data_IF_555554021515
#
_entry.id   IF_555554021515
#
_cell.length_a   1.000
_cell.length_b   1.000
_cell.length_c   1.000
_cell.angle_alpha   90.00
_cell.angle_beta   90.00
_cell.angle_gamma   90.00
#
_symmetry.space_group_name_H-M   'P 1'
#
loop_
_entity.id
_entity.type
_entity.pdbx_description
1 polymer ?
#
# COMPACT_ATOMS: atom_id res chain seq x y z
N UNK A 1 -1.77 -5.08 -27.22
CA UNK A 1 -1.90 -3.84 -26.13
C UNK A 1 -2.91 -2.83 -26.27
N UNK A 2 -4.10 -2.71 -25.75
CA UNK A 2 -5.44 -2.07 -25.97
C UNK A 2 -5.86 -1.08 -25.02
N UNK A 3 -4.95 0.04 -25.05
CA UNK A 3 -5.31 1.13 -23.92
C UNK A 3 -6.87 1.41 -24.22
N UNK A 4 -7.89 0.91 -23.14
CA UNK A 4 -9.21 1.53 -23.07
C UNK A 4 -9.11 2.60 -21.96
N UNK A 5 -8.41 3.57 -23.19
CA UNK A 5 -9.49 4.69 -22.39
C UNK A 5 -11.16 5.14 -22.23
N UNK A 6 -11.46 4.80 -21.31
CA UNK A 6 -13.20 5.35 -21.14
C UNK A 6 -13.45 6.67 -20.42
N UNK A 7 -13.52 7.15 -21.47
CA UNK A 7 -13.93 8.61 -21.65
C UNK A 7 -15.90 8.21 -20.90
N UNK A 8 -15.84 8.19 -19.60
CA UNK A 8 -17.10 8.42 -18.97
C UNK A 8 -17.70 9.48 -19.38
N UNK A 9 -19.18 9.07 -19.64
CA UNK A 9 -20.51 10.15 -20.89
C UNK A 9 -20.35 10.34 -21.97
N UNK A 10 -20.68 9.22 -22.77
CA UNK A 10 -21.81 9.31 -23.66
C UNK A 10 -22.15 8.09 -24.38
N UNK A 11 -23.62 8.02 -23.70
CA UNK A 11 -24.74 7.12 -24.21
C UNK A 11 -24.34 6.53 -25.82
N UNK A 12 -23.78 5.68 -26.34
CA UNK A 12 -23.60 4.92 -26.96
C UNK A 12 -25.03 4.28 -27.67
N UNK A 13 -25.77 4.82 -28.67
CA UNK A 13 -26.96 4.14 -29.09
C UNK A 13 -25.91 2.97 -29.83
N UNK A 14 -26.90 1.62 -30.03
CA UNK A 14 -25.82 0.65 -30.50
C UNK A 14 -25.90 1.10 -32.26
N UNK A 15 -24.83 0.98 -32.96
CA UNK A 15 -24.49 0.79 -34.52
C UNK A 15 -24.36 -0.12 -35.00
N UNK A 16 -25.04 -1.48 -35.71
CA UNK A 16 -24.17 -2.26 -36.49
C UNK A 16 -23.91 -1.68 -37.40
N UNK A 17 -22.50 -1.57 -37.55
CA UNK A 17 -21.46 -1.66 -39.07
C UNK A 17 -20.35 -1.19 -38.68
N UNK A 18 -19.43 -2.39 -38.79
CA UNK A 18 -18.37 -2.18 -38.76
C UNK A 18 -17.12 -1.76 -40.18
N UNK A 19 -18.31 -1.47 -41.26
CA UNK A 19 -17.73 -1.09 -42.38
C UNK A 19 -17.30 0.57 -41.99
N UNK A 20 -18.22 1.09 -40.93
CA UNK A 20 -18.43 2.71 -40.95
C UNK A 20 -17.51 2.94 -40.01
N UNK A 21 -17.17 2.33 -38.87
CA UNK A 21 -15.82 2.09 -37.43
C UNK A 21 -14.51 2.57 -38.77
N UNK A 22 -14.44 1.52 -39.20
CA UNK A 22 -12.73 1.73 -40.46
C UNK A 22 -12.77 2.97 -41.00
N UNK A 23 -14.27 3.60 -41.52
CA UNK A 23 -14.11 4.80 -42.09
C UNK A 23 -14.04 5.84 -41.30
N UNK A 24 -14.16 5.88 -39.82
CA UNK A 24 -14.01 6.98 -39.28
C UNK A 24 -12.55 7.03 -38.68
N UNK A 25 -11.99 5.90 -38.58
CA UNK A 25 -10.07 5.75 -38.00
C UNK A 25 -9.59 5.88 -39.27
N UNK A 26 -10.14 5.65 -40.56
CA UNK A 26 -8.87 6.37 -41.37
C UNK A 26 -9.45 7.83 -41.53
N UNK A 27 -10.26 8.65 -41.45
CA UNK A 27 -10.15 9.86 -41.61
C UNK A 27 -10.09 10.28 -40.31
N UNK A 28 -10.03 9.83 -39.18
CA UNK A 28 -9.22 10.22 -38.00
C UNK A 28 -7.53 10.52 -37.87
N UNK A 29 -7.18 9.21 -38.44
CA UNK A 29 -5.66 9.11 -38.92
C UNK A 29 -5.52 9.61 -40.04
N UNK A 30 -5.83 10.38 -41.02
CA UNK A 30 -5.52 10.82 -42.40
C UNK A 30 -5.90 12.73 -41.53
N UNK A 31 -6.44 12.89 -40.71
CA UNK A 31 -6.58 14.53 -40.03
C UNK A 31 -5.49 14.35 -39.01
N UNK A 32 -5.12 13.11 -38.63
CA UNK A 32 -3.69 13.51 -37.96
C UNK A 32 -2.61 13.58 -38.55
N UNK A 33 -2.34 12.70 -39.41
CA UNK A 33 -1.25 13.26 -40.70
C UNK A 33 -1.09 14.72 -41.19
N UNK A 34 -1.84 15.69 -41.16
CA UNK A 34 -1.60 16.84 -42.08
C UNK A 34 -1.88 17.54 -41.15
N UNK A 35 -1.81 17.87 -40.13
CA UNK A 35 -2.01 18.77 -38.63
C UNK A 35 -0.56 18.36 -37.87
N UNK A 36 0.05 17.79 -38.33
CA UNK A 36 1.51 16.85 -37.27
C UNK A 36 2.50 18.47 -36.70
N UNK A 37 2.27 19.55 -37.90
CA UNK A 37 3.38 20.74 -38.30
C UNK A 37 2.87 21.75 -36.89
N UNK A 38 1.54 21.74 -37.05
CA UNK A 38 0.98 23.14 -36.68
C UNK A 38 0.39 23.03 -35.62
N UNK A 39 0.07 21.95 -34.83
CA UNK A 39 -0.33 21.43 -33.38
C UNK A 39 0.80 21.57 -32.54
N UNK A 40 2.12 21.51 -32.63
CA UNK A 40 3.54 21.79 -32.14
C UNK A 40 3.70 23.31 -31.84
N UNK A 41 3.24 24.10 -32.86
CA UNK A 41 3.44 24.99 -32.45
C UNK A 41 2.52 26.01 -31.63
N UNK A 42 1.11 25.35 -31.25
CA UNK A 42 0.48 26.37 -30.44
C UNK A 42 0.49 25.28 -29.11
N UNK A 43 1.00 24.48 -28.72
CA UNK A 43 1.38 23.72 -28.02
C UNK A 43 2.65 24.37 -26.71
N UNK A 44 3.65 24.41 -27.63
CA UNK A 44 4.91 25.36 -27.52
C UNK A 44 4.67 26.88 -26.84
N UNK A 45 3.55 27.86 -26.58
CA UNK A 45 3.61 28.76 -26.20
C UNK A 45 2.74 29.09 -24.94
N UNK A 46 1.65 27.77 -24.90
CA UNK A 46 1.03 27.90 -23.05
C UNK A 46 1.80 27.25 -21.88
N UNK A 47 1.96 28.47 -21.26
CA UNK A 47 2.25 28.56 -20.02
C UNK A 47 1.80 27.23 -19.38
N UNK A 48 2.99 26.51 -18.69
CA UNK A 48 2.38 25.54 -17.85
C UNK A 48 0.74 25.37 -17.19
N UNK A 49 0.20 25.25 -18.20
CA UNK A 49 -1.18 25.59 -17.13
C UNK A 49 -1.34 24.64 -16.05
N UNK A 50 -1.70 24.97 -15.09
CA UNK A 50 -2.27 24.71 -13.45
C UNK A 50 -2.81 23.54 -13.96
N UNK A 51 -2.63 22.28 -13.59
CA UNK A 51 -3.60 21.36 -13.86
C UNK A 51 -4.57 21.23 -12.81
N UNK A 52 -4.33 21.87 -11.49
CA UNK A 52 -5.56 21.75 -10.67
C UNK A 52 -5.48 23.06 -9.72
N UNK A 53 -6.44 23.61 -9.82
CA UNK A 53 -6.94 24.20 -8.84
C UNK A 53 -6.82 24.41 -7.09
N UNK A 54 -5.95 24.69 -6.41
CA UNK A 54 -5.37 24.83 -5.38
C UNK A 54 -6.05 25.87 -3.66
N UNK A 55 -6.93 25.27 -3.27
CA UNK A 55 -7.54 26.26 -2.21
C UNK A 55 -7.05 25.52 -0.71
N UNK A 56 -7.18 26.56 0.13
CA UNK A 56 -6.49 26.81 1.45
C UNK A 56 -7.14 27.37 2.76
N UNK A 57 -7.64 26.01 3.46
CA UNK A 57 -9.09 26.31 4.64
C UNK A 57 -8.11 25.43 5.63
N UNK A 58 -9.05 26.31 6.94
CA UNK A 58 -8.23 25.77 8.64
C UNK A 58 -9.74 25.02 8.94
N UNK A 59 -8.74 24.06 9.46
CA UNK A 59 -10.43 22.93 10.31
C UNK A 59 -10.34 23.38 11.40
N UNK A 60 -11.06 23.77 12.46
CA UNK A 60 -11.45 23.74 13.59
C UNK A 60 -11.40 22.41 14.47
N UNK A 61 -11.75 21.46 13.89
CA UNK A 61 -11.46 19.55 14.50
C UNK A 61 -11.41 19.29 13.57
N UNK A 62 -9.69 18.90 13.41
CA UNK A 62 -9.47 17.87 12.16
C UNK A 62 -9.44 16.57 12.22
N UNK A 63 -10.07 16.21 13.83
CA UNK A 63 -10.45 14.36 14.15
C UNK A 63 -11.67 14.26 13.50
N UNK A 64 -12.26 15.17 14.04
CA UNK A 64 -14.00 15.49 13.75
C UNK A 64 -13.79 15.36 11.79
N UNK A 65 -13.28 16.23 10.91
CA UNK A 65 -13.25 16.16 9.84
C UNK A 65 -12.76 15.22 9.01
N UNK A 66 -11.89 14.60 9.42
CA UNK A 66 -11.44 13.31 8.69
C UNK A 66 -12.00 12.51 8.86
N UNK A 67 -13.43 12.24 10.01
CA UNK A 67 -14.38 11.03 10.00
C UNK A 67 -15.15 11.39 9.20
N UNK A 68 -15.63 12.76 8.88
CA UNK A 68 -16.98 13.31 7.88
C UNK A 68 -16.22 13.41 6.43
N UNK A 69 -15.01 13.33 6.23
CA UNK A 69 -14.55 13.28 4.97
C UNK A 69 -14.00 12.05 4.43
N UNK A 70 -14.50 10.73 5.29
CA UNK A 70 -13.77 9.57 5.11
C UNK A 70 -15.24 9.05 4.60
N UNK A 71 -16.71 9.60 5.25
CA UNK A 71 -17.97 9.38 5.48
C UNK A 71 -18.17 9.93 3.88
N UNK A 72 -17.69 10.99 3.67
CA UNK A 72 -18.25 11.68 2.58
C UNK A 72 -17.56 11.20 0.99
N UNK A 73 -16.35 10.43 1.28
CA UNK A 73 -15.83 9.64 0.02
C UNK A 73 -16.28 8.43 -0.22
N UNK A 74 -17.45 7.63 0.49
CA UNK A 74 -17.58 6.63 0.05
C UNK A 74 -19.23 6.69 -1.39
N UNK A 75 -19.16 7.88 -1.69
CA UNK A 75 -20.23 8.28 -2.45
C UNK A 75 -19.07 7.54 -4.33
N UNK A 76 -18.00 7.79 -4.10
CA UNK A 76 -16.71 7.76 -5.03
C UNK A 76 -16.89 6.10 -5.79
N UNK A 77 -16.19 5.74 -7.19
CA UNK A 77 -15.60 4.57 -6.72
C UNK A 77 -14.35 4.20 -6.76
N UNK A 78 -14.03 5.05 -6.73
CA UNK A 78 -12.00 5.28 -6.36
C UNK A 78 -11.56 6.08 -4.94
N UNK A 79 -10.88 5.26 -4.12
CA UNK A 79 -11.14 5.99 -2.91
C UNK A 79 -10.02 5.33 -2.11
N UNK A 80 -8.77 6.45 -2.22
CA UNK A 80 -7.46 6.34 -1.10
C UNK A 80 -7.37 7.35 -0.14
N UNK A 81 -7.87 6.83 1.11
CA UNK A 81 -8.10 7.39 2.30
C UNK A 81 -6.50 7.20 3.14
N UNK A 82 -5.73 8.29 3.53
CA UNK A 82 -4.66 7.80 4.96
C UNK A 82 -4.60 8.67 5.49
N UNK A 83 -4.33 8.20 6.50
CA UNK A 83 -4.25 8.44 7.78
C UNK A 83 -3.16 8.17 9.58
N UNK A 84 -2.41 9.39 9.48
CA UNK A 84 -1.46 9.34 10.64
C UNK A 84 -1.60 8.84 12.14
N UNK A 85 -3.05 8.93 12.27
CA UNK A 85 -3.75 8.81 13.81
C UNK A 85 -2.65 9.70 14.54
N UNK A 86 -2.57 11.19 14.18
CA UNK A 86 -1.71 11.92 14.94
C UNK A 86 -0.55 11.22 15.55
N UNK A 87 0.19 10.80 14.84
CA UNK A 87 1.27 9.63 15.29
C UNK A 87 2.57 11.03 14.60
N UNK A 88 3.31 11.04 15.47
CA UNK A 88 3.95 11.85 15.92
C UNK A 88 5.78 11.08 14.50
N UNK A 89 5.93 11.74 13.89
CA UNK A 89 7.04 10.98 12.38
C UNK A 89 7.53 12.09 12.62
N UNK A 90 9.04 12.04 12.23
CA UNK A 90 10.16 12.50 11.75
C UNK A 90 9.83 12.72 10.24
N UNK A 91 9.31 11.86 9.47
CA UNK A 91 9.73 11.85 8.03
C UNK A 91 7.92 11.95 7.69
N UNK A 92 7.16 12.99 7.36
CA UNK A 92 5.41 13.29 7.54
C UNK A 92 5.43 14.34 6.47
N UNK A 93 4.86 14.15 5.50
CA UNK A 93 4.20 15.31 4.67
C UNK A 93 2.61 15.54 5.04
N UNK A 94 2.05 14.55 5.39
CA UNK A 94 0.85 15.07 5.78
C UNK A 94 0.18 14.23 6.93
N UNK A 95 -0.44 14.72 8.03
CA UNK A 95 -1.37 13.75 8.90
C UNK A 95 -2.44 12.83 8.03
N UNK A 96 -3.25 13.29 7.70
CA UNK A 96 -3.87 12.79 6.59
C UNK A 96 -4.48 13.20 4.70
N UNK A 97 -4.55 12.06 4.50
CA UNK A 97 -4.87 12.41 2.87
C UNK A 97 -5.98 12.00 2.54
N UNK A 98 -7.01 12.35 1.38
CA UNK A 98 -7.96 11.95 0.45
C UNK A 98 -7.68 12.17 -0.47
N UNK A 99 -7.90 10.98 -1.94
CA UNK A 99 -8.30 11.14 -3.10
C UNK A 99 -9.18 10.40 -3.52
N UNK A 100 -9.98 10.82 -4.37
CA UNK A 100 -11.12 9.98 -5.00
C UNK A 100 -11.02 10.65 -6.41
N UNK A 101 -12.30 9.86 -7.08
CA UNK A 101 -12.79 9.69 -8.27
C UNK A 101 -11.44 10.19 -9.30
N UNK A 102 -11.48 8.86 -9.72
CA UNK A 102 -10.85 8.73 -11.01
C UNK A 102 -11.08 9.47 -12.27
N UNK A 103 -9.81 10.41 -12.85
CA UNK A 103 -9.69 10.85 -14.07
C UNK A 103 -9.36 9.83 -14.75
N UNK A 104 -7.82 9.11 -14.67
CA UNK A 104 -7.11 8.36 -15.42
C UNK A 104 -6.80 7.58 -14.29
N UNK A 105 -6.98 6.26 -14.79
CA UNK A 105 -6.14 4.87 -14.29
C UNK A 105 -5.41 3.90 -14.72
N UNK A 106 -4.79 3.11 -14.03
CA UNK A 106 -4.02 2.18 -14.43
C UNK A 106 -4.14 0.94 -14.00
N UNK A 107 -4.49 -0.45 -14.67
CA UNK A 107 -4.78 -1.72 -13.74
C UNK A 107 -3.88 -2.73 -14.73
N UNK A 108 -3.01 -3.61 -14.44
CA UNK A 108 -2.58 -4.15 -15.52
C UNK A 108 -2.55 -6.03 -13.99
N UNK A 109 -1.86 -7.02 -14.71
CA UNK A 109 -1.24 -8.15 -14.14
C UNK A 109 0.01 -7.48 -14.20
N UNK A 110 1.19 -8.13 -13.50
CA UNK A 110 2.45 -8.56 -13.26
C UNK A 110 3.57 -8.27 -14.66
N UNK A 111 2.67 -8.27 -15.94
CA UNK A 111 3.58 -8.45 -17.43
C UNK A 111 4.03 -7.05 -17.69
N UNK A 112 4.91 -6.60 -17.37
CA UNK A 112 5.83 -5.18 -17.76
C UNK A 112 5.10 -4.39 -16.81
N UNK A 113 4.51 -4.39 -16.55
CA UNK A 113 3.39 -3.70 -15.15
C UNK A 113 4.52 -2.24 -14.67
N UNK A 114 6.00 -2.44 -14.30
CA UNK A 114 6.62 -1.27 -14.00
C UNK A 114 7.01 -0.95 -15.01
N UNK A 115 7.24 -1.23 -16.46
CA UNK A 115 7.31 -0.13 -17.43
C UNK A 115 5.70 0.30 -18.12
N UNK A 116 4.64 -0.30 -17.52
CA UNK A 116 3.61 0.65 -17.74
C UNK A 116 3.23 1.60 -16.53
N UNK A 117 3.52 1.45 -15.48
CA UNK A 117 3.53 2.46 -14.96
C UNK A 117 4.71 3.62 -14.88
N UNK A 118 5.89 3.32 -15.33
CA UNK A 118 6.67 4.31 -15.73
C UNK A 118 5.70 5.29 -16.60
N UNK A 119 5.50 4.72 -18.14
CA UNK A 119 4.59 5.45 -19.11
C UNK A 119 3.77 6.21 -18.60
N UNK A 120 2.92 5.61 -17.47
CA UNK A 120 1.52 6.11 -17.14
C UNK A 120 2.29 7.85 -16.49
N UNK A 121 3.32 7.22 -15.18
CA UNK A 121 3.98 8.23 -13.90
C UNK A 121 4.24 9.54 -15.32
N UNK A 122 4.79 8.95 -16.38
CA UNK A 122 5.61 9.93 -17.40
C UNK A 122 4.37 10.86 -18.09
N UNK A 123 3.23 10.12 -18.60
CA UNK A 123 2.45 10.67 -19.06
C UNK A 123 1.31 12.05 -18.30
N UNK A 124 0.72 11.46 -17.01
CA UNK A 124 0.23 11.86 -16.17
C UNK A 124 0.86 13.02 -15.51
N UNK A 125 1.74 12.88 -15.35
CA UNK A 125 2.86 14.24 -14.25
C UNK A 125 1.80 15.19 -13.17
N UNK A 126 1.04 13.98 -12.62
CA UNK A 126 0.46 14.39 -11.61
C UNK A 126 0.23 13.39 -10.51
N UNK A 127 -0.40 13.65 -8.92
CA UNK A 127 -1.16 13.04 -8.25
C UNK A 127 -1.23 11.57 -8.68
N UNK A 128 -0.53 10.51 -8.39
CA UNK A 128 -1.21 8.84 -8.40
C UNK A 128 -1.11 8.61 -7.92
N UNK A 129 -2.48 7.49 -7.09
CA UNK A 129 -2.55 6.64 -5.95
C UNK A 129 -2.95 5.18 -5.81
N UNK A 130 -2.34 4.55 -5.73
CA UNK A 130 -2.36 3.11 -5.48
C UNK A 130 -1.44 2.27 -4.95
N UNK A 131 -1.30 0.80 -5.73
CA UNK A 131 -0.96 -0.21 -5.38
C UNK A 131 0.32 -0.84 -5.94
N UNK A 132 0.89 -1.67 -5.27
CA UNK A 132 1.82 -2.53 -5.67
C UNK A 132 1.47 -4.12 -5.03
N UNK A 133 1.00 -4.97 -5.40
CA UNK A 133 0.66 -6.04 -5.24
C UNK A 133 2.13 -7.07 -5.12
N UNK A 134 1.86 -7.93 -3.72
CA UNK A 134 3.69 -8.89 -4.31
C UNK A 134 3.76 -9.25 -5.02
N UNK A 135 2.87 -10.05 -5.74
CA UNK A 135 3.31 -10.64 -7.15
C UNK A 135 3.73 -10.04 -8.14
N UNK A 136 4.04 -8.46 -8.56
CA UNK A 136 4.96 -7.85 -9.00
C UNK A 136 5.99 -8.58 -9.02
N UNK A 137 6.84 -9.22 -7.81
CA UNK A 137 8.17 -10.21 -8.22
C UNK A 137 8.02 -11.12 -9.29
N UNK A 138 7.19 -11.50 -9.86
CA UNK A 138 7.08 -11.82 -11.01
C UNK A 138 7.71 -11.51 -12.56
N UNK A 139 7.49 -9.83 -12.19
CA UNK A 139 8.06 -8.88 -13.23
C UNK A 139 9.20 -8.71 -13.25
N UNK A 140 9.86 -8.22 -11.73
CA UNK A 140 11.31 -8.20 -11.38
C UNK A 140 12.09 -9.07 -11.89
N UNK A 141 11.72 -10.09 -11.01
CA UNK A 141 12.73 -11.53 -11.00
C UNK A 141 12.51 -12.84 -11.71
N UNK A 142 11.27 -12.73 -12.46
CA UNK A 142 10.66 -13.87 -13.40
C UNK A 142 10.99 -15.00 -12.89
N UNK A 143 10.39 -14.79 -11.74
CA UNK A 143 9.17 -15.84 -11.00
C UNK A 143 7.39 -16.27 -11.53
N UNK A 144 7.11 -17.02 -10.84
CA UNK A 144 5.64 -17.32 -10.97
C UNK A 144 5.00 -17.90 -9.70
N UNK A 145 3.80 -16.98 -9.74
CA UNK A 145 2.94 -17.47 -8.56
C UNK A 145 1.64 -17.99 -8.79
N UNK A 146 1.28 -19.53 -8.63
CA UNK A 146 0.22 -20.59 -9.15
C UNK A 146 -0.72 -21.05 -8.19
N UNK A 147 -0.45 -20.35 -6.73
CA UNK A 147 -0.82 -20.24 -5.38
C UNK A 147 -2.39 -19.84 -5.62
N UNK A 148 -3.43 -20.31 -4.87
CA UNK A 148 -4.67 -19.88 -4.89
C UNK A 148 -4.88 -18.60 -4.58
N UNK A 149 -5.86 -17.55 -5.38
CA UNK A 149 -6.22 -16.40 -5.39
C UNK A 149 -7.80 -16.01 -5.14
N UNK A 150 -8.11 -16.22 -3.79
CA UNK A 150 -9.48 -15.60 -3.81
C UNK A 150 -9.95 -14.29 -3.75
N UNK A 151 -8.98 -13.57 -3.88
CA UNK A 151 -9.38 -12.29 -3.68
C UNK A 151 -9.62 -11.53 -5.26
N UNK A 152 -9.01 -11.77 -6.32
CA UNK A 152 -8.33 -11.56 -7.58
C UNK A 152 -7.78 -9.90 -7.70
N UNK A 153 -7.75 -9.55 -6.69
CA UNK A 153 -7.16 -8.04 -7.28
C UNK A 153 -6.04 -7.96 -7.86
N UNK A 154 -5.88 -7.04 -8.95
CA UNK A 154 -5.04 -6.45 -9.93
C UNK A 154 -3.01 -6.85 -9.34
N UNK A 155 -1.95 -6.94 -10.41
CA UNK A 155 -1.12 -6.52 -9.38
C UNK A 155 -0.33 -5.44 -9.18
N UNK A 156 -1.20 -4.83 -10.73
CA UNK A 156 -0.93 -2.98 -9.70
C UNK A 156 -2.02 -2.13 -10.53
N UNK A 157 -2.36 -1.19 -9.49
CA UNK A 157 -3.24 -0.28 -9.62
C UNK A 157 -2.86 0.94 -9.48
N UNK A 158 -3.29 2.04 -10.08
CA UNK A 158 -2.67 3.44 -9.77
C UNK A 158 -3.81 4.26 -10.12
N UNK A 159 -4.04 5.53 -9.79
CA UNK A 159 -5.53 6.63 -10.65
C UNK A 159 -4.70 7.52 -10.15
N UNK A 160 -5.24 8.66 -11.20
CA UNK A 160 -4.86 10.03 -11.42
C UNK A 160 -6.58 10.98 -10.57
N UNK A 161 -6.44 11.67 -9.09
CA UNK A 161 -7.74 11.77 -8.61
C UNK A 161 -8.09 12.85 -9.13
N UNK A 162 -9.53 13.25 -9.32
CA UNK A 162 -9.86 14.23 -9.52
C UNK A 162 -9.95 15.24 -8.45
N UNK A 163 -10.24 14.82 -7.11
CA UNK A 163 -10.19 15.44 -5.89
C UNK A 163 -9.42 14.88 -4.70
N UNK A 164 -8.41 15.94 -4.76
CA UNK A 164 -7.58 15.77 -3.53
C UNK A 164 -7.63 16.57 -2.45
N UNK A 165 -7.28 16.42 -0.91
CA UNK A 165 -7.29 16.94 0.04
C UNK A 165 -6.26 16.26 0.84
N UNK A 166 -5.82 17.59 1.23
CA UNK A 166 -4.19 17.52 2.30
C UNK A 166 -4.53 18.01 3.04
N UNK A 167 -4.72 16.91 4.25
CA UNK A 167 -4.58 17.45 5.76
C UNK A 167 -2.63 17.71 6.63
N UNK A 168 -2.80 18.81 6.98
CA UNK A 168 -1.31 19.48 8.54
C UNK A 168 -1.77 19.80 9.20
N UNK A 169 -2.15 19.22 10.61
CA UNK A 169 -2.08 19.91 11.40
C UNK A 169 -3.65 20.31 11.89
N UNK A 170 -4.18 21.94 11.19
CA UNK A 170 -5.14 22.49 11.33
C UNK A 170 -5.22 23.17 9.66
N UNK A 171 -4.31 23.14 8.70
CA UNK A 171 -4.16 23.33 7.73
C UNK A 171 -4.70 22.38 6.40
N UNK A 172 -5.82 22.39 5.80
CA UNK A 172 -6.47 21.63 4.34
C UNK A 172 -5.90 22.47 3.57
N UNK A 173 -5.46 21.62 2.50
CA UNK A 173 -5.19 21.71 0.89
C UNK A 173 -6.03 21.06 0.23
N UNK A 174 -7.19 21.43 -0.69
CA UNK A 174 -7.84 21.09 -1.41
C UNK A 174 -7.51 21.30 -3.00
N UNK A 175 -7.13 20.31 -3.80
CA UNK A 175 -6.55 20.35 -5.27
C UNK A 175 -7.49 19.12 -6.32
N UNK A 176 -8.01 20.50 -7.12
CA UNK A 176 -8.91 20.08 -7.52
C UNK A 176 -8.71 19.88 -9.29
N UNK A 177 -8.99 19.01 -10.19
CA UNK A 177 -8.07 19.14 -11.84
C UNK A 177 -9.55 20.33 -12.08
N UNK A 178 -8.98 21.30 -12.73
CA UNK A 178 -9.52 22.44 -13.48
C UNK A 178 -11.02 22.03 -14.24
N UNK A 179 -11.66 21.25 -14.21
CA UNK A 179 -12.49 20.78 -14.75
C UNK A 179 -13.90 20.48 -13.97
N UNK A 180 -13.75 20.28 -12.92
CA UNK A 180 -14.04 20.12 -11.54
C UNK A 180 -13.63 21.35 -10.70
N UNK A 181 -13.72 22.16 -10.54
CA UNK A 181 -13.05 23.17 -9.71
C UNK A 181 -13.94 24.09 -9.07
N UNK A 182 -14.73 24.37 -9.98
CA UNK A 182 -16.30 24.93 -9.55
C UNK A 182 -17.09 24.00 -8.21
N UNK A 183 -16.68 22.79 -8.22
CA UNK A 183 -17.10 21.64 -6.94
C UNK A 183 -16.96 22.06 -5.84
N UNK A 184 -16.03 22.64 -5.82
CA UNK A 184 -14.45 22.70 -4.33
C UNK A 184 -15.75 23.06 -3.23
N UNK A 185 -16.59 24.28 -3.23
CA UNK A 185 -17.08 25.04 -1.94
C UNK A 185 -18.54 23.54 -1.55
N UNK A 186 -19.09 23.38 -2.61
CA UNK A 186 -19.99 22.42 -2.43
C UNK A 186 -20.17 21.45 -1.78
N UNK A 187 -18.82 20.79 -2.37
CA UNK A 187 -18.22 19.88 -1.61
C UNK A 187 -17.64 19.63 0.13
N UNK A 188 -17.33 20.94 -0.13
CA UNK A 188 -16.40 21.32 1.32
C UNK A 188 -17.29 21.62 2.09
N UNK A 189 -18.84 21.99 1.71
CA UNK A 189 -20.22 22.24 2.74
C UNK A 189 -20.54 21.07 2.77
N UNK A 190 -20.71 20.08 1.89
CA UNK A 190 -21.17 18.76 2.22
C UNK A 190 -20.63 18.02 2.84
N UNK A 191 -18.96 18.00 2.87
CA UNK A 191 -18.40 17.55 3.91
C UNK A 191 -18.22 18.15 5.56
N UNK A 192 -18.67 19.28 5.94
CA UNK A 192 -18.25 19.79 6.86
C UNK A 192 -20.12 19.71 7.71
N UNK A 193 -20.93 19.85 7.10
CA UNK A 193 -22.22 19.33 7.50
C UNK A 193 -23.06 18.10 7.79
N UNK A 194 -21.77 17.28 7.46
CA UNK A 194 -22.05 15.83 7.27
C UNK A 194 -22.22 15.11 8.52
N UNK A 195 -23.22 14.66 9.26
CA UNK A 195 -23.01 14.51 10.30
C UNK A 195 -22.42 12.73 10.42
N UNK A 196 -21.57 12.76 11.49
CA UNK A 196 -21.05 11.49 11.32
C UNK A 196 -21.64 10.22 11.91
N UNK A 197 -21.44 8.84 10.84
CA UNK A 197 -22.77 8.07 10.61
C UNK A 197 -22.23 6.89 12.21
N UNK A 198 -22.76 6.60 13.16
CA UNK A 198 -22.04 5.48 13.82
C UNK A 198 -22.95 4.42 13.23
N UNK A 199 -22.18 3.43 13.07
CA UNK A 199 -23.03 2.12 12.74
C UNK A 199 -23.45 1.21 13.84
N UNK A 200 -24.68 0.80 13.74
CA UNK A 200 -25.02 -0.63 14.79
C UNK A 200 -24.19 -1.42 14.81
N UNK A 201 -23.70 -2.38 15.49
CA UNK A 201 -22.94 -3.49 15.29
C UNK A 201 -23.16 -4.13 13.67
N UNK A 202 -22.63 -4.71 12.96
CA UNK A 202 -22.48 -5.38 11.74
C UNK A 202 -22.45 -6.75 12.63
N UNK A 203 -23.20 -7.99 11.78
CA UNK A 203 -22.90 -9.16 12.34
C UNK A 203 -21.66 -9.63 11.96
N UNK A 204 -21.02 -10.49 13.05
CA UNK A 204 -20.18 -11.29 13.09
C UNK A 204 -19.54 -12.17 12.11
N UNK A 205 -18.67 -12.66 11.59
CA UNK A 205 -18.22 -13.61 10.34
C UNK A 205 -17.46 -14.87 11.14
N UNK A 206 -17.47 -16.03 10.62
CA UNK A 206 -16.98 -16.99 10.95
C UNK A 206 -15.83 -16.65 10.06
N UNK A 207 -14.55 -16.46 10.81
CA UNK A 207 -13.28 -16.49 9.85
C UNK A 207 -12.49 -17.91 10.06
N UNK A 208 -11.73 -18.64 9.04
CA UNK A 208 -11.10 -19.80 9.50
C UNK A 208 -9.75 -19.55 8.61
N UNK A 209 -9.10 -20.11 9.61
CA UNK A 209 -7.56 -20.44 8.72
C UNK A 209 -7.25 -21.16 7.98
N UNK A 210 -6.69 -21.10 6.91
CA UNK A 210 -6.21 -21.71 5.61
C UNK A 210 -5.35 -23.04 5.75
N UNK A 211 -4.46 -22.82 7.21
CA UNK A 211 -3.79 -23.67 7.35
C UNK A 211 -4.15 -24.60 8.79
N UNK A 212 -4.17 -25.75 9.01
CA UNK A 212 -4.14 -26.14 10.66
C UNK A 212 -2.95 -25.66 10.90
N UNK A 213 -2.74 -26.13 12.95
CA UNK A 213 -1.78 -25.90 13.27
C UNK A 213 -0.93 -26.67 13.00
N UNK A 214 -1.09 -28.25 13.04
CA UNK A 214 -0.27 -29.19 12.77
C UNK A 214 0.23 -29.17 11.02
N UNK A 215 -0.26 -28.87 9.60
CA UNK A 215 0.15 -28.35 8.58
C UNK A 215 1.17 -26.67 8.93
N UNK A 216 0.87 -26.03 9.75
CA UNK A 216 1.84 -24.75 9.91
C UNK A 216 2.95 -25.40 10.20
N UNK A 217 3.09 -26.45 11.63
CA UNK A 217 4.37 -26.61 11.85
C UNK A 217 4.98 -27.51 11.10
N UNK A 218 4.53 -28.24 10.09
CA UNK A 218 5.04 -29.40 9.14
C UNK A 218 5.41 -28.64 8.16
N UNK A 219 5.23 -27.15 7.48
CA UNK A 219 5.98 -26.81 6.45
C UNK A 219 6.61 -25.62 7.17
N UNK A 220 6.91 -25.28 8.16
CA UNK A 220 8.17 -24.03 9.04
C UNK A 220 9.15 -25.12 9.42
N UNK A 221 8.64 -26.75 9.64
CA UNK A 221 10.05 -27.35 9.60
C UNK A 221 10.52 -27.86 8.37
N UNK A 222 9.89 -27.53 7.53
CA UNK A 222 10.73 -27.84 5.86
C UNK A 222 11.37 -27.08 5.92
N UNK A 223 11.13 -25.67 5.98
CA UNK A 223 11.88 -23.76 5.94
C UNK A 223 13.27 -24.31 7.09
N UNK A 224 13.36 -24.96 8.18
CA UNK A 224 14.03 -24.95 8.95
C UNK A 224 14.96 -26.00 8.53
N UNK A 225 14.63 -26.87 7.72
CA UNK A 225 15.74 -27.54 6.81
C UNK A 225 16.47 -26.93 5.73
N UNK A 226 15.72 -26.41 5.43
CA UNK A 226 16.56 -25.17 4.48
C UNK A 226 17.32 -24.25 4.92
N UNK A 227 17.32 -23.71 6.20
CA UNK A 227 18.01 -22.87 6.81
C UNK A 227 19.13 -23.51 7.34
N UNK A 228 18.90 -24.53 8.06
CA UNK A 228 19.89 -25.36 8.54
C UNK A 228 20.88 -25.94 7.48
N UNK A 229 20.67 -26.29 5.92
CA UNK A 229 21.52 -26.19 5.19
C UNK A 229 22.27 -25.08 4.71
N UNK A 230 22.08 -24.01 4.48
CA UNK A 230 22.47 -23.07 4.54
C UNK A 230 21.60 -22.36 2.96
N UNK A 231 20.48 -22.88 2.63
CA UNK A 231 20.20 -22.61 1.37
C UNK A 231 19.19 -20.71 1.64
N UNK A 232 18.98 -20.57 2.93
CA UNK A 232 18.45 -19.40 2.97
C UNK A 232 19.26 -18.59 5.01
N UNK A 233 18.79 -17.79 4.83
CA UNK A 233 18.64 -17.37 6.32
C UNK A 233 18.02 -16.98 7.45
N UNK A 234 16.71 -16.18 6.48
CA UNK A 234 15.50 -16.13 7.02
C UNK A 234 14.47 -16.04 6.12
N UNK A 235 13.54 -16.58 6.20
CA UNK A 235 12.15 -16.75 5.62
C UNK A 235 10.95 -16.16 6.45
N UNK A 236 10.26 -14.86 5.82
CA UNK A 236 8.81 -14.58 5.96
C UNK A 236 7.83 -15.44 5.80
N UNK A 237 7.04 -16.55 6.47
CA UNK A 237 6.35 -17.66 6.40
C UNK A 237 5.03 -16.89 6.73
N UNK A 238 3.71 -16.94 5.48
CA UNK A 238 2.54 -16.32 5.79
C UNK A 238 1.74 -17.75 5.79
N UNK A 239 0.52 -17.07 6.62
CA UNK A 239 -0.80 -17.91 6.39
C UNK A 239 -2.07 -16.97 6.25
N UNK A 240 -2.79 -17.71 5.46
CA UNK A 240 -4.27 -16.54 5.34
C UNK A 240 -5.25 -17.44 6.48
N UNK A 241 -6.23 -16.15 6.90
CA UNK A 241 -7.18 -16.33 7.36
C UNK A 241 -8.47 -16.01 6.58
N UNK A 242 -9.44 -16.84 6.32
CA UNK A 242 -10.67 -16.36 5.56
C UNK A 242 -11.80 -16.33 5.70
N UNK A 243 -13.15 -16.04 4.73
CA UNK A 243 -14.40 -16.25 5.08
C UNK A 243 -14.69 -16.41 3.23
N UNK A 244 -15.70 -17.32 3.36
CA UNK A 244 -16.38 -17.44 1.84
C UNK A 244 -17.76 -16.47 2.16
N UNK A 245 -18.86 -16.32 0.82
CA UNK A 245 -19.71 -16.21 0.74
C UNK A 245 -20.40 -15.28 1.99
N UNK A 246 -19.39 -14.03 2.06
CA UNK A 246 -20.20 -13.56 3.15
C UNK A 246 -19.95 -11.79 2.86
N UNK A 247 -20.97 -11.41 3.57
CA UNK A 247 -20.61 -9.59 3.01
C UNK A 247 -20.15 -9.15 4.46
N UNK A 248 -19.24 -7.90 4.25
CA UNK A 248 -19.14 -7.16 5.41
C UNK A 248 -19.71 -5.41 4.80
N UNK A 249 -19.41 -4.38 6.03
CA UNK A 249 -19.64 -3.48 5.90
C UNK A 249 -17.87 -3.00 5.53
N UNK A 250 -17.21 -2.26 4.23
CA UNK A 250 -15.71 -2.32 4.61
C UNK A 250 -15.68 -1.02 5.39
N UNK A 251 -16.64 0.16 5.40
CA UNK A 251 -16.09 0.79 6.32
C UNK A 251 -16.44 1.21 7.86
N UNK A 252 -17.39 0.17 8.46
CA UNK A 252 -17.49 0.40 9.40
C UNK A 252 -16.00 -0.65 9.90
N UNK A 253 -15.78 -1.68 9.39
CA UNK A 253 -14.78 -2.44 9.83
C UNK A 253 -13.76 -1.94 9.70
N UNK A 254 -12.85 -0.94 8.78
CA UNK A 254 -12.23 0.03 8.49
C UNK A 254 -11.49 0.72 10.19
N UNK A 255 -13.13 1.75 9.95
CA UNK A 255 -13.00 2.36 11.51
C UNK A 255 -12.90 1.65 13.01
N UNK A 256 -13.62 0.59 13.06
CA UNK A 256 -12.97 -0.73 14.23
C UNK A 256 -11.72 -1.13 14.21
N UNK A 257 -11.05 -1.19 13.15
CA UNK A 257 -9.58 -1.66 12.66
C UNK A 257 -8.65 -0.54 13.17
N UNK A 258 -9.13 0.64 12.79
CA UNK A 258 -8.47 1.81 12.87
C UNK A 258 -8.62 2.44 14.43
N UNK A 259 -9.60 2.44 15.27
CA UNK A 259 -9.71 2.91 16.42
C UNK A 259 -8.91 1.98 17.66
N UNK A 260 -8.86 0.68 17.52
CA UNK A 260 -8.06 -0.67 17.82
C UNK A 260 -6.55 -0.47 18.10
N UNK A 261 -5.88 -0.26 16.44
CA UNK A 261 -4.75 -0.43 16.21
C UNK A 261 -4.04 1.28 16.48
N UNK A 262 -4.61 2.47 15.81
CA UNK A 262 -4.23 3.77 16.28
C UNK A 262 -2.84 3.61 15.43
N UNK A 263 -2.42 3.00 14.07
CA UNK A 263 -0.85 3.09 13.57
C UNK A 263 -0.61 4.38 12.57
N UNK A 264 0.55 4.32 12.48
CA UNK A 264 1.03 6.11 12.11
C UNK A 264 0.95 5.74 9.83
N UNK A 265 0.14 4.34 9.90
CA UNK A 265 -0.04 4.29 8.12
C UNK A 265 -1.11 3.95 7.85
N UNK A 266 -2.49 4.57 8.75
CA UNK A 266 -4.01 3.37 7.98
C UNK A 266 -4.00 4.17 6.88
N UNK A 267 -5.08 3.02 6.01
CA UNK A 267 -5.41 3.52 4.70
C UNK A 267 -6.65 2.34 4.29
N UNK A 268 -7.70 3.00 3.91
CA UNK A 268 -8.73 2.74 3.54
C UNK A 268 -8.70 3.12 2.01
N UNK A 269 -8.65 1.82 1.36
CA UNK A 269 -9.06 1.80 -0.43
C UNK A 269 -9.67 1.22 -0.62
N UNK A 270 -10.68 1.38 -1.45
CA UNK A 270 -11.33 1.77 -2.71
C UNK A 270 -11.31 0.91 -4.07
N UNK A 271 -11.50 0.12 -4.58
CA UNK A 271 -11.56 0.51 -6.20
C UNK A 271 -12.84 -0.46 -6.26
N UNK A 272 -14.04 0.02 -6.84
CA UNK A 272 -15.03 0.06 -6.86
C UNK A 272 -15.62 -1.14 -6.07
N UNK A 273 -15.78 -2.42 -6.19
CA UNK A 273 -15.93 -3.36 -5.12
C UNK A 273 -14.64 -4.27 -4.05
N UNK A 274 -13.39 -3.51 -4.38
CA UNK A 274 -12.30 -4.13 -4.06
C UNK A 274 -11.96 -3.22 -2.80
N UNK A 275 -11.55 -3.88 -1.74
CA UNK A 275 -11.33 -2.75 -0.74
C UNK A 275 -10.04 -3.53 0.49
N UNK A 276 -9.30 -2.67 0.24
CA UNK A 276 -8.05 -2.45 1.69
C UNK A 276 -8.98 -1.71 2.90
N UNK A 277 -8.37 -2.44 4.09
CA UNK A 277 -8.72 -1.86 5.17
C UNK A 277 -7.58 -2.32 5.77
N UNK A 278 -6.53 -1.23 6.19
CA UNK A 278 -4.86 -1.47 6.36
C UNK A 278 -4.82 -0.26 7.85
N UNK A 279 -4.45 -1.16 8.93
CA UNK A 279 -3.61 -0.57 10.09
C UNK A 279 -2.24 -0.91 10.19
N UNK A 280 -1.48 -1.01 9.09
CA UNK A 280 -0.46 -0.54 8.70
C UNK A 280 1.11 0.52 9.77
N UNK A 281 1.75 -0.37 10.71
CA UNK A 281 2.65 0.43 11.27
C UNK A 281 4.12 1.16 10.32
N UNK A 282 4.03 -0.07 9.44
CA UNK A 282 5.39 -0.06 8.39
C UNK A 282 5.18 0.62 7.26
N UNK A 283 6.52 1.86 7.12
CA UNK A 283 7.00 2.51 5.99
C UNK A 283 7.85 1.33 5.07
N UNK A 284 7.10 1.58 3.69
CA UNK A 284 8.34 0.65 2.90
C UNK A 284 9.24 1.33 1.96
N UNK A 285 9.01 2.82 1.97
CA UNK A 285 9.82 3.25 0.88
C UNK A 285 9.44 4.73 1.02
N UNK A 286 10.06 5.70 1.00
CA UNK A 286 9.67 7.15 0.97
C UNK A 286 11.09 8.10 0.07
N UNK A 287 10.66 8.97 -0.99
CA UNK A 287 11.13 9.70 -1.88
C UNK A 287 10.83 10.76 -1.38
N UNK A 288 12.31 11.73 -0.99
CA UNK A 288 11.74 13.38 -0.88
C UNK A 288 13.23 14.15 -1.60
N UNK A 289 12.48 14.77 -2.89
CA UNK A 289 13.84 15.02 -3.68
C UNK A 289 14.83 13.57 -3.59
N UNK A 290 16.27 14.00 -3.68
CA UNK A 290 17.19 13.06 -3.50
C UNK A 290 16.92 11.72 -3.18
N UNK A 291 16.33 12.19 -1.46
CA UNK A 291 16.48 11.10 -0.48
C UNK A 291 15.70 9.86 -0.36
N UNK A 292 15.82 8.67 -0.49
CA UNK A 292 15.47 7.70 0.16
C UNK A 292 15.42 7.58 1.83
N UNK A 293 14.35 6.90 1.74
CA UNK A 293 14.15 6.13 3.42
C UNK A 293 13.31 5.47 3.25
N UNK A 294 13.96 4.51 3.89
CA UNK A 294 13.00 2.72 4.61
C UNK A 294 13.36 2.84 6.36
N UNK A 295 12.06 2.19 6.41
CA UNK A 295 11.81 2.20 7.88
C UNK A 295 11.42 0.57 8.02
N UNK A 296 12.47 -0.37 8.16
CA UNK A 296 12.02 -1.93 8.21
C UNK A 296 11.54 -2.22 10.05
N UNK A 297 10.90 -2.48 10.48
CA UNK A 297 10.03 -3.51 11.89
C UNK A 297 10.33 -4.59 11.88
N UNK A 298 11.30 -5.12 12.78
CA UNK A 298 11.50 -6.47 13.41
C UNK A 298 11.67 -6.33 14.74
N UNK A 299 10.93 -6.88 15.39
CA UNK A 299 11.27 -7.21 17.24
C UNK A 299 9.48 -6.04 17.79
N UNK A 300 9.00 -6.93 18.41
CA UNK A 300 8.00 -6.49 19.03
C UNK A 300 7.77 -6.76 20.38
N UNK A 301 7.31 -5.46 21.10
CA UNK A 301 6.96 -6.47 22.74
C UNK A 301 5.53 -5.68 23.18
N UNK A 302 4.66 -6.47 23.54
CA UNK A 302 3.11 -5.88 23.91
C UNK A 302 3.30 -4.21 25.28
N UNK A 303 2.64 -3.54 25.14
CA UNK A 303 2.13 -3.03 26.05
C UNK A 303 1.66 -2.93 27.51
N UNK A 304 2.23 -2.76 28.13
CA UNK A 304 1.41 -2.56 29.57
C UNK A 304 0.92 -1.40 30.58
N UNK A 305 -0.52 -1.90 30.73
CA UNK A 305 -1.17 -0.12 32.00
C UNK A 305 -0.20 -0.16 32.75
N UNK A 306 0.63 -1.02 33.53
CA UNK A 306 1.88 -0.65 34.53
C UNK A 306 2.42 -0.30 33.75
N UNK A 307 3.07 1.13 34.34
CA UNK A 307 4.30 1.95 33.80
C UNK A 307 5.74 1.12 33.89
N UNK A 308 5.93 0.57 34.87
CA UNK A 308 7.30 -0.39 35.73
C UNK A 308 6.93 -1.55 34.53
N UNK A 309 5.81 -2.14 34.37
CA UNK A 309 6.17 -2.97 33.67
C UNK A 309 6.14 -2.89 32.19
N UNK A 310 5.71 -1.84 31.84
CA UNK A 310 5.66 -1.46 30.28
C UNK A 310 7.22 -1.06 30.40
N UNK A 311 7.79 -0.09 30.93
CA UNK A 311 9.18 0.29 30.69
C UNK A 311 10.09 -1.06 30.55
N UNK A 312 9.84 -2.06 31.65
CA UNK A 312 10.64 -3.44 31.91
C UNK A 312 10.75 -4.18 30.08
N UNK A 313 9.01 -4.04 29.78
CA UNK A 313 8.89 -4.37 28.54
C UNK A 313 10.10 -4.22 27.50
N UNK A 314 9.65 -2.56 27.35
CA UNK A 314 10.90 -2.02 26.33
C UNK A 314 12.04 -2.27 26.78
N UNK A 315 12.64 -2.25 27.98
CA UNK A 315 14.13 -2.49 28.36
C UNK A 315 14.58 -4.29 27.72
N UNK A 316 13.86 -5.23 27.93
CA UNK A 316 13.73 -6.48 27.43
C UNK A 316 13.99 -6.09 25.90
N UNK A 317 12.98 -5.74 24.95
CA UNK A 317 12.96 -5.41 23.97
C UNK A 317 14.38 -5.54 23.12
N UNK A 318 14.91 -4.22 23.72
CA UNK A 318 16.20 -3.45 23.67
C UNK A 318 17.39 -4.18 23.59
N UNK A 319 17.59 -5.06 24.40
CA UNK A 319 18.59 -6.29 24.96
C UNK A 319 18.30 -7.46 24.80
N UNK A 320 16.99 -7.93 23.67
CA UNK A 320 16.62 -9.33 23.06
C UNK A 320 17.66 -9.27 22.29
N UNK A 321 18.81 -10.77 22.07
CA UNK A 321 19.78 -10.84 21.05
C UNK A 321 19.06 -11.19 19.68
N UNK A 322 17.66 -11.91 19.52
CA UNK A 322 17.23 -12.50 18.68
C UNK A 322 16.10 -11.18 18.25
N UNK A 323 15.67 -10.83 18.69
CA UNK A 323 14.67 -9.50 18.06
C UNK A 323 15.91 -8.32 17.41
N UNK A 324 17.09 -8.55 18.17
CA UNK A 324 18.15 -7.28 17.56
C UNK A 324 18.80 -8.13 16.17
N UNK A 325 18.85 -9.17 16.56
CA UNK A 325 19.70 -9.83 14.93
C UNK A 325 19.12 -9.90 13.83
N UNK A 326 17.44 -9.91 14.03
CA UNK A 326 16.63 -10.18 13.26
C UNK A 326 16.55 -8.43 12.91
N UNK A 327 16.20 -7.37 13.21
CA UNK A 327 16.59 -6.23 12.64
C UNK A 327 17.72 -5.91 12.20
N UNK A 328 18.96 -5.99 12.47
CA UNK A 328 20.04 -6.20 11.94
C UNK A 328 20.26 -6.35 10.87
N UNK A 329 19.90 -8.09 10.93
CA UNK A 329 19.73 -8.72 9.33
C UNK A 329 18.91 -8.14 8.07
N UNK A 330 17.52 -7.58 8.71
CA UNK A 330 16.83 -6.79 7.40
C UNK A 330 16.83 -5.50 7.38
N UNK A 331 17.87 -4.86 7.92
CA UNK A 331 18.64 -3.31 8.01
C UNK A 331 19.79 -3.64 6.93
N UNK A 332 20.42 -4.78 6.95
CA UNK A 332 21.33 -4.85 5.63
C UNK A 332 21.22 -5.56 4.79
N UNK A 333 19.46 -6.04 4.40
CA UNK A 333 18.81 -6.42 3.02
C UNK A 333 18.56 -5.40 2.84
N UNK A 334 17.93 -4.32 4.01
CA UNK A 334 17.52 -2.90 3.29
C UNK A 334 18.84 -2.05 2.54
N UNK A 335 19.87 -2.09 3.31
CA UNK A 335 20.39 -1.29 3.05
C UNK A 335 21.07 -2.07 1.48
N UNK A 336 21.13 -3.20 1.46
CA UNK A 336 21.49 -3.75 -0.46
C UNK A 336 20.75 -3.44 -1.48
N UNK A 337 19.12 -3.62 -0.96
CA UNK A 337 18.37 -2.87 -2.20
C UNK A 337 18.70 -1.35 -2.29
N UNK A 338 18.25 -0.76 -1.20
CA UNK A 338 19.19 0.56 -1.72
C UNK A 338 19.95 1.05 -2.29
N UNK A 339 21.16 0.21 -1.81
CA UNK A 339 22.38 0.25 -3.00
C UNK A 339 22.36 0.17 -3.92
N UNK A 340 21.16 -0.36 -4.75
CA UNK A 340 21.07 -0.64 -6.76
C UNK A 340 20.60 0.70 -7.22
N UNK A 341 20.44 1.52 -6.24
CA UNK A 341 20.03 2.51 -7.38
C UNK A 341 20.84 4.02 -6.18
N UNK A 342 21.60 4.13 -5.43
CA UNK A 342 22.35 5.26 -4.87
C UNK A 342 23.01 5.51 -5.43
N UNK A 343 23.34 6.77 -4.70
CA UNK A 343 24.93 7.57 -5.12
C UNK A 343 25.65 6.85 -4.60
N UNK A 344 26.99 6.47 -4.93
CA UNK A 344 27.87 6.09 -4.55
C UNK A 344 28.73 6.42 -2.80
N UNK A 345 28.30 5.76 -1.93
CA UNK A 345 29.11 5.86 -0.37
C UNK A 345 27.83 6.84 0.24
N UNK A 346 26.35 6.54 -0.32
CA UNK A 346 25.67 7.94 0.55
C UNK A 346 24.34 6.50 1.09
N UNK A 347 24.66 5.17 0.93
CA UNK A 347 23.34 4.64 1.83
C UNK A 347 23.81 4.55 3.68
N UNK A 348 23.12 4.84 4.83
CA UNK A 348 23.88 5.18 6.06
C UNK A 348 22.29 4.75 7.01
N UNK A 349 22.74 3.58 7.77
CA UNK A 349 21.99 3.68 9.23
C UNK A 349 21.94 4.83 9.60
N UNK A 350 20.65 5.56 9.23
CA UNK A 350 20.66 6.57 10.54
C UNK A 350 20.21 6.45 12.10
N UNK A 351 19.34 5.05 12.13
CA UNK A 351 18.90 4.75 13.26
C UNK A 351 19.19 3.30 13.11
N UNK A 352 19.63 2.72 14.14
CA UNK A 352 19.32 0.90 14.40
C UNK A 352 19.17 0.59 15.28
N UNK A 353 18.29 -0.31 15.41
CA UNK A 353 17.60 -0.91 16.91
C UNK A 353 16.51 0.13 17.69
N UNK A 354 15.85 0.85 16.78
CA UNK A 354 15.44 2.35 17.66
C UNK A 354 14.12 1.85 18.31
N UNK A 355 13.49 2.04 19.43
CA UNK A 355 12.04 1.25 20.01
C UNK A 355 11.26 2.88 19.83
N UNK A 356 10.11 2.00 19.39
CA UNK A 356 9.30 2.93 19.39
C UNK A 356 7.52 2.42 19.67
N UNK A 357 7.15 3.34 20.78
CA UNK A 357 5.92 3.00 21.79
C UNK A 357 4.92 3.54 20.74
N UNK A 358 3.55 2.72 20.31
CA UNK A 358 2.49 2.82 19.82
C UNK A 358 1.56 2.44 21.16
N UNK A 359 0.34 2.22 20.66
CA UNK A 359 -0.78 2.32 21.67
C UNK A 359 -0.93 0.36 21.75
N UNK A 360 -0.41 -0.47 21.21
CA UNK A 360 -0.95 -1.41 21.92
C UNK A 360 0.25 -2.23 21.99
N UNK A 361 1.85 -1.61 21.03
CA UNK A 361 2.93 -2.52 21.08
C UNK A 361 3.99 -1.77 21.23
N UNK A 362 4.91 -2.07 21.32
CA UNK A 362 6.65 -1.36 21.39
C UNK A 362 7.31 -2.49 19.97
N UNK A 363 7.34 -1.44 19.64
CA UNK A 363 8.66 -1.88 18.13
C UNK A 363 9.70 -1.27 18.39
N UNK A 364 10.97 -2.18 17.54
CA UNK A 364 12.08 -1.77 17.33
C UNK A 364 11.97 -1.80 15.42
N UNK A 365 12.71 -0.70 15.19
CA UNK A 365 12.56 0.11 14.02
C UNK A 365 13.85 0.67 13.51
N UNK A 366 14.22 0.12 12.53
CA UNK A 366 15.63 0.74 12.25
C UNK A 366 15.57 1.78 10.66
N UNK A 367 16.22 2.69 11.16
CA UNK A 367 16.28 3.63 9.82
C UNK A 367 17.51 4.04 8.59
N UNK A 368 17.13 3.51 7.29
CA UNK A 368 18.09 3.31 6.33
C UNK A 368 17.60 4.87 5.60
N UNK A 369 18.62 5.55 4.90
CA UNK A 369 18.50 6.46 3.98
C UNK A 369 19.79 6.38 3.15
N UNK A 370 19.55 6.97 2.06
CA UNK A 370 19.88 6.71 0.98
C UNK A 370 19.68 8.29 0.07
N UNK A 371 20.87 8.50 -0.96
CA UNK A 371 20.37 9.54 -1.90
C UNK A 371 20.27 9.10 -3.08
N UNK A 372 19.50 9.20 -4.56
CA UNK A 372 19.43 8.49 -5.29
C UNK A 372 19.96 8.96 -6.46
N UNK A 373 21.00 7.75 -7.36
CA UNK A 373 21.48 8.61 -8.60
C UNK A 373 20.91 9.28 -9.64
N UNK A 374 20.71 9.93 -9.81
CA UNK A 374 19.84 10.63 -11.33
C UNK A 374 19.77 9.99 -12.19
N UNK A 375 20.62 8.91 -12.70
CA UNK A 375 20.33 7.82 -13.93
C UNK A 375 19.34 6.94 -13.68
N UNK A 376 18.28 7.10 -12.49
CA UNK A 376 17.33 6.09 -12.29
C UNK A 376 16.17 6.97 -12.33
N UNK A 377 14.98 6.33 -12.66
CA UNK A 377 13.86 6.83 -12.49
C UNK A 377 13.29 6.36 -11.08
N UNK A 378 12.50 7.40 -10.46
CA UNK A 378 11.28 7.03 -9.00
C UNK A 378 10.80 5.44 -9.58
N UNK A 379 10.70 5.08 -10.83
CA UNK A 379 9.93 3.60 -10.94
C UNK A 379 10.77 2.21 -10.73
N UNK A 380 12.36 3.00 -11.43
CA UNK A 380 13.17 1.48 -11.06
C UNK A 380 13.70 1.45 -9.75
N UNK A 381 13.40 2.92 -9.14
CA UNK A 381 13.82 2.68 -7.75
C UNK A 381 12.46 1.15 -7.13
N UNK A 382 11.13 1.63 -7.35
CA UNK A 382 10.34 0.57 -6.68
C UNK A 382 10.72 -0.49 -7.28
N UNK A 383 11.20 -0.58 -8.56
CA UNK A 383 11.06 -2.10 -9.24
C UNK A 383 11.80 -2.46 -8.59
N UNK A 384 13.53 -2.01 -8.36
CA UNK A 384 14.95 -2.91 -7.95
C UNK A 384 14.78 -3.29 -6.39
N UNK A 385 13.77 -2.37 -5.83
CA UNK A 385 13.62 -2.55 -4.32
C UNK A 385 12.65 -3.42 -3.75
N UNK A 386 11.66 -3.88 -4.59
CA UNK A 386 10.51 -4.47 -5.22
C UNK A 386 10.81 -6.03 -4.89
N UNK A 387 10.02 -7.01 -3.83
CA UNK A 387 9.40 -7.03 -2.48
C UNK A 387 10.33 -6.55 -1.77
N UNK A 388 9.63 -5.79 -0.74
CA UNK A 388 10.13 -5.41 0.39
C UNK A 388 10.86 -6.52 1.47
N UNK A 389 12.31 -5.89 2.07
CA UNK A 389 12.48 -7.52 2.59
C UNK A 389 12.53 -7.90 3.50
N UNK A 390 11.89 -6.89 4.65
CA UNK A 390 10.96 -7.51 5.90
C UNK A 390 9.81 -8.86 5.13
N UNK A 391 9.15 -8.64 4.53
CA UNK A 391 8.02 -9.75 3.74
C UNK A 391 8.86 -11.20 2.85
N UNK A 392 10.06 -10.54 2.77
CA UNK A 392 11.04 -12.12 2.10
C UNK A 392 11.58 -12.37 3.24
N UNK A 393 13.17 -12.45 3.04
CA UNK A 393 14.27 -12.71 3.51
C UNK A 393 15.39 -12.56 2.95
N UNK A 394 16.37 -13.54 2.97
CA UNK A 394 17.48 -13.74 2.69
C UNK A 394 17.95 -14.86 2.29
N UNK A 395 18.82 -14.72 0.99
CA UNK A 395 18.95 -14.05 -0.26
C UNK A 395 17.57 -13.87 -0.76
N UNK A 396 16.91 -12.97 -0.80
CA UNK A 396 15.58 -12.50 -1.53
C UNK A 396 15.29 -13.55 -2.64
N UNK A 397 15.92 -13.44 -3.53
CA UNK A 397 15.06 -14.69 -4.45
C UNK A 397 14.87 -16.23 -4.16
N UNK A 398 15.84 -16.90 -3.41
CA UNK A 398 15.90 -18.37 -3.16
C UNK A 398 14.74 -18.23 -2.00
N UNK A 399 14.34 -17.41 -1.03
CA UNK A 399 13.34 -17.11 -0.33
C UNK A 399 12.17 -17.17 -0.85
N UNK A 400 11.96 -16.62 -1.66
CA UNK A 400 10.70 -15.95 -2.61
C UNK A 400 10.19 -17.48 -3.04
N UNK A 401 11.23 -18.09 -4.06
CA UNK A 401 10.73 -19.66 -4.52
C UNK A 401 10.64 -21.12 -3.21
N UNK A 402 11.13 -21.10 -2.78
CA UNK A 402 10.61 -21.53 -0.98
C UNK A 402 9.51 -21.29 -0.47
N UNK A 403 9.01 -19.90 -0.53
CA UNK A 403 7.65 -19.52 0.21
C UNK A 403 6.53 -20.05 -0.77
N UNK A 404 6.55 -19.84 -2.54
CA UNK A 404 5.68 -19.65 -3.48
C UNK A 404 5.70 -21.64 -3.10
N UNK A 405 6.79 -22.66 -2.65
CA UNK A 405 6.39 -24.27 -2.84
C UNK A 405 5.47 -24.32 -1.44
N UNK A 406 5.93 -23.70 -0.61
CA UNK A 406 5.26 -23.63 1.13
C UNK A 406 3.74 -23.14 1.39
N UNK A 407 3.47 -22.19 0.93
CA UNK A 407 2.31 -21.18 1.54
C UNK A 407 1.08 -21.55 0.22
N UNK A 408 -0.05 -21.82 1.24
CA UNK A 408 -0.96 -22.12 0.05
C UNK A 408 -1.97 -21.20 -1.06
N UNK A 409 -1.54 -19.92 -0.29
CA UNK A 409 -2.33 -18.74 -0.61
C UNK A 409 -1.20 -17.80 -2.01
N UNK A 410 -1.77 -17.18 -3.37
CA UNK A 410 -1.26 -15.91 -3.56
C UNK A 410 -1.06 -14.91 -2.24
N UNK A 411 -0.32 -14.09 -2.41
CA UNK A 411 -0.46 -12.86 -1.12
C UNK A 411 -0.74 -11.80 -1.85
N UNK A 412 -0.79 -11.80 -2.84
CA UNK A 412 -1.45 -10.84 -3.53
C UNK A 412 -1.23 -9.53 -3.25
N UNK A 413 -2.25 -8.58 -3.00
CA UNK A 413 -1.73 -7.45 -2.38
C UNK A 413 -1.28 -7.48 -0.97
N UNK A 414 -1.56 -8.50 -0.15
CA UNK A 414 -0.76 -8.50 1.46
C UNK A 414 0.67 -8.65 0.92
N UNK A 415 1.44 -8.13 1.80
CA UNK A 415 2.76 -7.98 1.67
C UNK A 415 3.48 -7.24 0.23
N UNK A 416 2.34 -6.46 -0.24
CA UNK A 416 2.55 -5.62 -0.99
C UNK A 416 2.87 -3.80 -0.78
N UNK A 417 2.67 -2.92 -1.51
CA UNK A 417 2.78 -1.81 -1.22
C UNK A 417 1.71 -0.82 -1.55
N UNK A 418 0.94 0.01 -0.96
CA UNK A 418 -0.03 0.64 -1.17
C UNK A 418 0.79 2.82 -0.68
N UNK A 419 -0.06 3.32 -1.42
CA UNK A 419 0.55 4.50 -1.32
C UNK A 419 0.28 5.75 -2.27
N UNK A 420 1.32 6.67 -2.59
CA UNK A 420 1.45 7.57 -3.78
C UNK A 420 2.35 8.11 -4.33
N UNK A 421 2.21 8.47 -5.44
CA UNK A 421 3.36 9.29 -5.76
C UNK A 421 3.01 11.02 -6.15
N UNK A 422 3.60 11.88 -6.44
CA UNK A 422 3.41 13.72 -6.20
C UNK A 422 3.91 14.27 -7.58
N UNK A 423 3.59 14.93 -8.32
CA UNK A 423 3.49 15.28 -9.38
C UNK A 423 5.19 16.15 -9.90
N UNK A 424 5.98 16.23 -8.46
CA UNK A 424 7.61 16.25 -8.71
C UNK A 424 8.00 14.84 -8.23
N UNK A 425 7.45 13.78 -8.48
CA UNK A 425 8.24 12.48 -8.45
C UNK A 425 8.41 12.14 -6.86
N UNK A 426 8.21 12.89 -6.16
CA UNK A 426 8.67 12.08 -4.21
C UNK A 426 6.98 11.20 -4.63
N UNK A 427 7.33 10.30 -3.23
CA UNK A 427 6.19 9.00 -3.14
C UNK A 427 6.44 8.52 -2.01
N UNK A 428 5.37 8.31 -0.88
CA UNK A 428 5.60 7.10 0.08
C UNK A 428 4.15 6.20 0.71
N UNK A 429 5.47 4.94 0.50
CA UNK A 429 4.55 3.65 0.00
C UNK A 429 4.66 2.79 1.64
N UNK A 430 3.61 2.28 2.13
CA UNK A 430 3.76 1.50 3.27
C UNK A 430 3.57 -0.05 2.85
N UNK A 431 3.82 -0.84 3.89
CA UNK A 431 3.81 -2.33 3.73
C UNK A 431 2.48 -3.06 4.09
N UNK A 432 1.68 -3.35 2.98
CA UNK A 432 0.26 -4.23 3.40
C UNK A 432 0.20 -5.31 4.29
N UNK A 433 0.31 -4.99 5.62
CA UNK A 433 0.04 -5.81 6.89
C UNK A 433 -0.65 -5.72 7.90
N UNK A 434 -1.61 -6.39 8.62
CA UNK A 434 -2.21 -5.81 9.58
C UNK A 434 -3.21 -5.15 8.88
N UNK A 435 -3.61 -5.54 7.47
CA UNK A 435 -4.80 -5.27 6.64
C UNK A 435 -5.71 -6.55 6.52
N UNK A 436 -7.20 -6.26 6.16
CA UNK A 436 -7.87 -6.74 5.97
C UNK A 436 -8.31 -6.24 4.29
N UNK A 437 -8.35 -7.29 3.74
CA UNK A 437 -8.72 -7.47 2.03
C UNK A 437 -10.02 -7.93 2.28
N UNK A 438 -11.29 -7.27 1.39
CA UNK A 438 -12.43 -7.52 1.02
C UNK A 438 -12.56 -7.45 -0.90
N UNK A 439 -13.18 -8.89 -1.26
CA UNK A 439 -13.78 -8.52 -2.51
C UNK A 439 -15.22 -8.96 -2.81
N UNK A 440 -16.10 -7.63 -2.48
CA UNK A 440 -17.55 -7.95 -2.66
C UNK A 440 -18.22 -8.53 -3.96
N UNK A 441 -17.60 -8.37 -4.85
CA UNK A 441 -18.06 -9.56 -5.46
C UNK A 441 -18.14 -10.71 -5.82
N UNK A 442 -16.66 -11.37 -5.09
CA UNK A 442 -16.63 -12.50 -4.89
C UNK A 442 -16.80 -13.16 -3.71
N UNK A 443 -17.83 -12.32 -3.00
CA UNK A 443 -17.92 -12.28 -1.31
C UNK A 443 -16.88 -12.98 -0.58
N UNK A 444 -15.76 -12.61 -0.56
CA UNK A 444 -14.32 -13.48 -0.33
C UNK A 444 -13.75 -12.10 0.54
N UNK A 445 -13.65 -12.35 2.48
CA UNK A 445 -12.94 -11.37 2.57
C UNK A 445 -11.48 -12.31 3.89
N UNK A 446 -10.21 -11.94 3.34
CA UNK A 446 -9.79 -12.30 4.13
C UNK A 446 -8.45 -11.56 4.71
N UNK A 447 -7.55 -12.03 5.49
CA UNK A 447 -6.27 -11.39 5.90
C UNK A 447 -5.03 -12.25 6.73
N UNK A 448 -4.48 -12.18 5.84
CA UNK A 448 -2.96 -12.65 6.11
C UNK A 448 -2.20 -12.19 7.26
N UNK A 449 -1.23 -12.97 7.66
CA UNK A 449 -0.32 -13.00 8.78
C UNK A 449 1.30 -13.87 8.44
N UNK A 450 2.26 -12.97 9.16
CA UNK A 450 3.07 -14.15 8.57
C UNK A 450 4.25 -14.26 10.18
N UNK A 451 5.44 -14.97 10.54
CA UNK A 451 6.64 -14.42 11.05
C UNK A 451 7.74 -14.75 10.42
N UNK A 452 8.95 -14.48 10.76
CA UNK A 452 10.49 -14.86 10.30
C UNK A 452 10.83 -15.80 10.77
N UNK A 453 11.24 -16.84 10.08
CA UNK A 453 11.49 -18.16 10.35
C UNK A 453 13.18 -18.10 10.09
N UNK A 454 14.15 -18.27 10.88
CA UNK A 454 15.50 -18.06 11.03
C UNK A 454 15.37 -19.89 12.15
N UNK A 455 17.23 -20.14 11.93
CA UNK A 455 17.71 -21.15 12.62
C UNK A 455 17.38 -21.44 13.47
N UNK A 456 17.00 -20.84 14.56
CA UNK A 456 16.51 -20.53 15.94
C UNK A 456 15.00 -20.63 16.42
N UNK A 457 14.47 -20.49 15.37
CA UNK A 457 12.81 -20.22 15.05
C UNK A 457 12.30 -21.62 15.92
N UNK A 458 11.35 -21.41 16.78
CA UNK A 458 10.37 -23.20 17.14
C UNK A 458 8.84 -22.83 16.75
N UNK A 459 8.93 -23.56 15.89
CA UNK A 459 7.05 -23.62 14.82
C UNK A 459 6.52 -23.77 15.87
N UNK A 460 6.57 -24.14 16.97
CA UNK A 460 4.87 -23.52 17.86
C UNK A 460 4.63 -22.25 18.15
N UNK A 461 5.77 -21.47 18.75
CA UNK A 461 6.31 -20.21 19.03
C UNK A 461 5.73 -19.18 17.57
N UNK A 462 6.29 -19.65 16.63
CA UNK A 462 6.14 -18.65 15.70
C UNK A 462 4.53 -19.04 15.04
N UNK A 463 4.12 -19.86 15.27
CA UNK A 463 2.86 -19.78 15.37
C UNK A 463 1.26 -19.26 16.38
N UNK A 464 1.87 -19.49 17.15
CA UNK A 464 1.26 -18.49 17.98
C UNK A 464 1.79 -16.97 18.44
N UNK A 465 2.95 -16.54 17.50
CA UNK A 465 2.86 -14.94 16.98
C UNK A 465 2.34 -14.76 15.61
N UNK A 466 1.85 -15.92 14.45
CA UNK A 466 0.52 -15.66 13.84
C UNK A 466 -0.41 -15.27 14.36
N UNK A 467 -0.95 -15.62 15.67
CA UNK A 467 -2.23 -15.70 16.05
C UNK A 467 -2.24 -14.66 16.79
N UNK A 468 -1.04 -13.92 17.35
CA UNK A 468 -1.18 -13.02 18.25
C UNK A 468 -1.13 -11.76 16.93
N UNK A 469 -0.38 -11.74 15.60
CA UNK A 469 -0.78 -10.67 14.70
C UNK A 469 -2.23 -10.72 14.02
N UNK A 470 -3.18 -11.31 14.20
CA UNK A 470 -4.39 -11.71 14.07
C UNK A 470 -5.00 -11.07 14.41
N UNK A 471 -4.74 -11.37 15.81
CA UNK A 471 -5.78 -10.89 17.17
C UNK A 471 -7.01 -9.61 16.07
N UNK A 472 -6.32 -8.65 16.23
CA UNK A 472 -7.10 -6.90 15.87
C UNK A 472 -7.83 -7.50 14.46
N UNK A 473 -7.47 -8.01 13.62
CA UNK A 473 -8.42 -7.99 12.17
C UNK A 473 -9.22 -9.24 12.72
N UNK A 474 -9.16 -9.94 13.70
CA UNK A 474 -10.21 -11.44 14.14
C UNK A 474 -10.94 -10.67 14.72
N UNK A 475 -10.60 -9.93 15.75
CA UNK A 475 -11.63 -9.41 16.87
C UNK A 475 -12.68 -7.86 15.67
N UNK A 476 -12.26 -7.59 14.89
CA UNK A 476 -12.80 -6.59 14.12
C UNK A 476 -14.21 -7.58 12.89
N UNK A 477 -13.49 -8.45 12.79
CA UNK A 477 -14.56 -9.44 11.36
C UNK A 477 -15.35 -10.49 12.53
N UNK A 478 -14.67 -10.48 13.79
CA UNK A 478 -15.92 -11.80 14.55
C UNK A 478 -16.27 -11.35 15.88
#
# INVERSE_FOLDING_TARGET
>A
MVLRLVFQNYSFYEYDNQLQINNLISHFLACFSVYKNEFCCIFGILKRDVLRTEIHKTIANSMAFKKQLLDWSQQFREVVFMDSNDYPQEFSSFDALLAVDAFTLIQTDYHNAFEDLQQYQQTTKDWLFGYLSYDLKNDSEHLQSANFDGLAFPDLFFFQPKKLFLLKGNQLTIQYLNLCDDEVETDFDEITNRDSVDFSESESITVQARLSKESYIEKVNVLLEHLHRGDVYEANFCMEFYAENTTINPLEKFKRLNDISQTPFAVFFKNNKQFLLSATPERYLRKEGENLISQPIKGTAKRFPDSKEDEKAKANLVSDPKERAENIMITDLVRNDLSRTAQKGTVKVQELCGIYSFQQVHQMISTITSKLDSKYSLVDVLKLTFPMGSMTGAPKISVMKIIEELEETKRGLYSGAIGYISPNGDFDFNVVIRSILYNQEKKYVSFSVGSAITSLSNPEKEYEECLLKAKAMHEVLC
#
